data_IF_058485511333
#
_entry.id   IF_058485511333
#
_cell.length_a   1.000
_cell.length_b   1.000
_cell.length_c   1.000
_cell.angle_alpha   90.00
_cell.angle_beta   90.00
_cell.angle_gamma   90.00
#
_symmetry.space_group_name_H-M   'P 1'
#
loop_
_entity.id
_entity.type
_entity.pdbx_description
1 polymer ?
#
# COMPACT_ATOMS: atom_id res chain seq x y z
N UNK A 1 -19.77 17.82 -0.14
CA UNK A 1 -18.81 17.05 0.73
C UNK A 1 -17.71 18.05 1.50
N UNK A 2 -17.58 17.52 3.09
CA UNK A 2 -17.37 18.98 3.89
C UNK A 2 -15.45 18.56 3.85
N UNK A 3 -14.80 19.64 4.18
CA UNK A 3 -13.37 20.06 4.61
C UNK A 3 -13.12 18.65 5.11
N UNK A 4 -13.75 18.06 6.16
CA UNK A 4 -13.28 17.56 7.57
C UNK A 4 -13.24 16.14 6.68
N UNK A 5 -13.88 15.72 5.86
CA UNK A 5 -14.34 14.28 4.86
C UNK A 5 -13.01 14.13 3.90
N UNK A 6 -12.61 14.99 3.09
CA UNK A 6 -11.12 15.53 3.01
C UNK A 6 -9.56 15.17 3.31
N UNK A 7 -9.95 15.72 4.53
CA UNK A 7 -8.47 14.99 5.72
C UNK A 7 -8.67 13.99 5.91
N UNK A 8 -9.46 13.38 6.65
CA UNK A 8 -9.94 12.12 6.87
C UNK A 8 -9.90 11.32 5.96
N UNK A 9 -9.97 10.95 4.83
CA UNK A 9 -9.83 10.76 3.31
C UNK A 9 -8.45 10.85 3.20
N UNK A 10 -7.15 11.89 3.26
CA UNK A 10 -6.08 12.47 3.00
C UNK A 10 -5.37 11.54 4.51
N UNK A 11 -6.08 11.37 5.76
CA UNK A 11 -4.91 10.90 6.43
C UNK A 11 -5.50 9.37 6.79
N UNK A 12 -6.22 8.91 5.95
CA UNK A 12 -6.45 7.07 6.20
C UNK A 12 -5.68 6.96 4.75
N UNK A 13 -5.47 8.02 3.73
CA UNK A 13 -4.30 7.32 2.34
C UNK A 13 -2.91 7.77 3.17
N UNK A 14 -2.32 8.08 3.86
CA UNK A 14 -1.51 8.33 4.81
C UNK A 14 -1.16 7.25 5.43
N UNK A 15 -1.71 6.86 6.08
CA UNK A 15 -2.17 6.02 7.36
C UNK A 15 -1.83 4.40 6.40
N UNK A 16 -2.79 4.32 5.22
CA UNK A 16 -2.52 3.15 5.07
C UNK A 16 -1.24 2.72 3.57
N UNK A 17 -0.42 3.63 3.81
CA UNK A 17 0.85 3.75 2.47
C UNK A 17 1.60 3.67 3.82
N UNK A 18 2.10 4.13 5.21
CA UNK A 18 2.91 4.31 6.09
C UNK A 18 2.80 2.83 6.68
N UNK A 19 3.32 1.72 6.62
CA UNK A 19 3.57 0.90 7.53
C UNK A 19 4.57 -0.01 7.94
N UNK A 20 4.64 -0.95 9.21
CA UNK A 20 5.59 -1.63 9.32
C UNK A 20 7.13 -1.37 8.23
N UNK A 21 6.64 -1.67 7.25
CA UNK A 21 7.77 -1.81 6.37
C UNK A 21 8.59 -0.51 6.23
N UNK A 22 8.16 0.31 6.66
CA UNK A 22 8.47 1.76 6.20
C UNK A 22 9.79 1.78 7.43
N UNK A 23 8.99 1.32 8.68
CA UNK A 23 9.63 1.91 10.03
C UNK A 23 10.78 0.60 10.53
N UNK A 24 10.40 -0.69 10.05
CA UNK A 24 11.51 -1.79 10.02
C UNK A 24 12.20 -1.92 9.27
N UNK A 25 11.71 -2.25 7.94
CA UNK A 25 12.41 -2.11 6.65
C UNK A 25 13.47 -0.85 5.97
N UNK A 26 12.80 -0.38 5.73
CA UNK A 26 13.63 1.02 5.23
C UNK A 26 14.29 2.07 6.49
N UNK A 27 13.82 2.27 7.78
CA UNK A 27 14.66 2.60 9.24
C UNK A 27 16.41 1.50 9.46
N UNK A 28 15.56 0.21 9.29
CA UNK A 28 16.51 -0.78 9.36
C UNK A 28 17.90 -0.84 8.33
N UNK A 29 17.61 -0.60 7.15
CA UNK A 29 18.30 -0.58 6.24
C UNK A 29 18.68 0.64 6.03
N UNK A 30 18.38 1.40 6.37
CA UNK A 30 19.04 2.88 6.94
C UNK A 30 20.42 2.83 7.95
N UNK A 31 20.03 2.30 8.69
CA UNK A 31 20.59 1.85 9.73
C UNK A 31 21.86 1.40 9.56
N UNK A 32 21.87 -0.04 8.71
CA UNK A 32 23.17 -0.44 8.19
C UNK A 32 23.81 -0.35 6.88
N UNK A 33 22.87 0.68 5.74
CA UNK A 33 23.78 0.71 4.82
C UNK A 33 23.57 2.46 4.13
N UNK A 34 23.43 2.95 5.27
CA UNK A 34 23.20 4.26 5.10
C UNK A 34 22.32 5.24 4.52
N UNK A 35 21.78 6.94 4.20
CA UNK A 35 20.92 7.12 4.13
C UNK A 35 20.68 7.22 2.37
N UNK A 36 21.73 6.21 1.62
CA UNK A 36 20.95 5.81 0.27
C UNK A 36 19.79 5.59 -0.13
N UNK A 37 19.31 4.42 0.81
CA UNK A 37 18.14 3.90 0.80
C UNK A 37 16.85 5.04 0.57
N UNK A 38 17.19 6.43 1.42
CA UNK A 38 16.20 7.14 1.11
C UNK A 38 15.98 7.48 -0.26
N UNK A 39 17.26 7.46 -0.74
CA UNK A 39 16.86 8.14 -2.60
C UNK A 39 15.74 7.44 -2.95
N UNK A 40 15.38 6.28 -2.65
CA UNK A 40 14.16 5.79 -3.21
C UNK A 40 12.57 6.28 -2.69
N UNK A 41 12.66 6.91 -1.58
CA UNK A 41 11.32 7.53 -1.13
C UNK A 41 11.07 9.35 -2.00
N UNK A 42 12.66 9.71 -2.22
CA UNK A 42 12.15 11.05 -2.92
C UNK A 42 12.43 10.89 -3.80
N UNK A 43 12.70 9.59 -5.12
CA UNK A 43 12.04 9.42 -6.57
C UNK A 43 10.63 9.19 -6.37
N UNK A 44 10.40 8.16 -5.93
CA UNK A 44 8.63 8.07 -5.28
C UNK A 44 7.75 8.97 -5.37
N UNK A 45 8.35 10.08 -4.61
CA UNK A 45 7.74 11.48 -4.31
C UNK A 45 7.87 12.48 -5.87
N UNK A 46 8.72 11.80 -6.50
CA UNK A 46 8.79 12.74 -7.77
C UNK A 46 7.94 12.03 -8.75
N UNK A 47 7.83 10.67 -9.03
CA UNK A 47 7.46 10.09 -9.85
C UNK A 47 5.82 10.43 -9.20
N UNK A 48 5.27 10.47 -8.08
CA UNK A 48 3.47 10.92 -7.35
C UNK A 48 3.25 12.66 -8.07
N UNK A 49 4.29 13.25 -7.70
CA UNK A 49 3.73 14.67 -8.44
C UNK A 49 3.90 14.59 -10.06
N UNK A 50 4.61 13.93 -10.91
CA UNK A 50 4.41 13.80 -12.43
C UNK A 50 2.65 13.36 -12.91
N UNK A 51 2.59 12.08 -11.57
CA UNK A 51 1.17 11.50 -11.78
C UNK A 51 0.14 12.53 -11.41
N UNK A 52 0.09 12.77 -10.65
CA UNK A 52 -0.73 13.55 -10.58
C UNK A 52 -1.00 14.95 -11.17
N UNK A 53 0.09 15.78 -11.52
CA UNK A 53 0.25 16.78 -12.54
C UNK A 53 -0.06 16.55 -13.82
N UNK A 54 0.39 15.45 -14.44
CA UNK A 54 0.36 14.96 -15.79
C UNK A 54 -0.75 13.85 -16.11
N UNK A 55 -0.56 13.01 -15.28
CA UNK A 55 -1.65 11.56 -15.85
C UNK A 55 -2.86 11.67 -15.19
N UNK A 56 -2.78 12.41 -13.63
CA UNK A 56 -4.64 12.84 -13.64
C UNK A 56 -5.48 13.24 -14.10
N UNK A 57 -5.49 14.67 -14.57
CA UNK A 57 -5.98 15.33 -15.29
C UNK A 57 -6.64 14.58 -16.33
N UNK A 58 -5.67 14.13 -17.48
CA UNK A 58 -5.68 13.14 -18.21
C UNK A 58 -6.86 11.77 -18.14
N UNK A 59 -6.51 11.19 -17.37
CA UNK A 59 -7.51 9.99 -16.72
C UNK A 59 -8.88 10.75 -15.91
N UNK A 60 -8.79 11.73 -15.41
CA UNK A 60 -10.18 12.23 -15.42
C UNK A 60 -10.84 12.41 -16.12
N UNK A 61 -9.95 13.55 -17.17
CA UNK A 61 -10.72 13.98 -18.58
C UNK A 61 -11.80 12.27 -19.40
N UNK A 62 -10.59 11.66 -19.44
CA UNK A 62 -11.29 9.85 -20.20
C UNK A 62 -12.24 9.35 -19.01
N UNK A 63 -12.76 9.79 -18.11
CA UNK A 63 -13.43 9.59 -17.22
C UNK A 63 -13.05 7.96 -17.08
N UNK A 64 -12.10 7.52 -16.90
CA UNK A 64 -11.45 6.22 -15.80
C UNK A 64 -11.03 6.16 -14.85
N UNK A 65 -11.35 5.37 -13.84
CA UNK A 65 -11.70 5.18 -12.30
C UNK A 65 -10.08 4.39 -12.13
N UNK A 66 -9.90 3.66 -12.59
CA UNK A 66 -9.08 2.39 -12.34
C UNK A 66 -8.00 2.15 -13.63
N UNK A 67 -6.68 1.70 -13.68
CA UNK A 67 -6.17 1.73 -14.33
C UNK A 67 -5.93 0.41 -15.42
N UNK A 68 -6.61 -0.67 -15.00
CA UNK A 68 -7.48 -1.69 -16.22
C UNK A 68 -7.95 -0.96 -16.81
N UNK A 69 -9.07 -0.29 -16.22
CA UNK A 69 -10.35 -0.16 -17.40
C UNK A 69 -9.52 0.87 -18.20
N UNK A 70 -8.64 1.61 -18.31
CA UNK A 70 -8.13 2.79 -19.30
C UNK A 70 -7.37 1.53 -19.73
N UNK A 71 -6.23 0.81 -19.85
CA UNK A 71 -5.84 -0.39 -20.62
C UNK A 71 -6.85 -0.67 -21.64
N UNK A 72 -8.22 -1.08 -20.92
CA UNK A 72 -9.34 -2.18 -21.59
C UNK A 72 -9.85 -1.28 -22.84
N UNK A 73 -9.70 0.16 -22.29
CA UNK A 73 -10.60 1.28 -23.22
C UNK A 73 -9.65 1.85 -24.12
N UNK A 74 -8.35 1.56 -24.25
CA UNK A 74 -7.23 1.98 -24.58
C UNK A 74 -6.75 1.03 -25.59
N UNK A 75 -6.89 -0.87 -25.74
CA UNK A 75 -6.13 -1.50 -26.06
C UNK A 75 -7.31 -2.85 -26.28
N UNK A 76 -7.59 -3.45 -25.38
CA UNK A 76 -8.51 -4.53 -25.44
C UNK A 76 -8.88 -5.07 -24.43
N UNK A 77 -9.99 -6.01 -24.17
CA UNK A 77 -10.48 -6.30 -22.15
C UNK A 77 -9.58 -7.55 -22.24
N UNK A 78 -8.43 -8.24 -22.85
CA UNK A 78 -7.65 -9.20 -22.69
C UNK A 78 -6.15 -8.31 -21.64
N UNK A 79 -6.44 -7.02 -22.07
CA UNK A 79 -5.19 -6.15 -21.54
C UNK A 79 -5.58 -5.56 -20.10
N UNK A 80 -6.67 -5.53 -19.95
CA UNK A 80 -7.16 -5.15 -18.78
C UNK A 80 -7.27 -6.39 -17.97
N UNK A 81 -7.35 -7.69 -18.05
CA UNK A 81 -7.92 -9.21 -17.15
C UNK A 81 -6.00 -9.25 -17.01
N UNK A 82 -5.76 -9.31 -17.91
CA UNK A 82 -3.69 -9.89 -17.79
C UNK A 82 -3.27 -8.39 -16.74
N UNK A 83 -3.06 -7.51 -16.44
CA UNK A 83 -3.04 -5.87 -15.74
C UNK A 83 -3.81 -6.67 -14.57
N UNK A 84 -4.71 -7.23 -14.70
CA UNK A 84 -5.38 -7.07 -13.05
C UNK A 84 -5.10 -8.55 -12.49
N UNK A 85 -4.64 -9.25 -12.66
CA UNK A 85 -3.93 -11.05 -12.93
C UNK A 85 -2.64 -10.49 -11.74
N UNK A 86 -2.10 -10.07 -12.85
CA UNK A 86 -0.30 -9.87 -12.65
C UNK A 86 -0.98 -8.49 -11.57
N UNK A 87 -1.34 -7.44 -11.32
CA UNK A 87 -1.42 -6.75 -10.16
C UNK A 87 -1.84 -7.41 -8.23
N UNK A 88 -2.76 -8.07 -8.87
CA UNK A 88 -3.16 -9.58 -7.76
C UNK A 88 -2.16 -10.26 -7.11
N UNK A 89 -1.39 -11.10 -8.11
CA UNK A 89 -0.45 -11.86 -7.44
C UNK A 89 1.10 -11.00 -7.26
N UNK A 90 1.45 -9.88 -7.75
CA UNK A 90 1.69 -9.15 -7.46
C UNK A 90 1.75 -8.42 -6.03
N UNK A 91 0.45 -7.97 -5.79
CA UNK A 91 0.41 -7.68 -4.29
C UNK A 91 0.51 -8.70 -3.13
N UNK A 92 -0.20 -9.97 -3.46
CA UNK A 92 -0.04 -10.87 -2.90
C UNK A 92 1.01 -11.57 -2.32
N UNK A 93 1.85 -11.58 -3.13
CA UNK A 93 3.73 -12.13 -3.03
C UNK A 93 4.02 -11.20 -2.00
N UNK A 94 4.23 -9.76 -2.78
CA UNK A 94 5.19 -8.77 -2.46
C UNK A 94 4.34 -7.96 -1.22
N UNK A 95 3.59 -6.94 -0.94
CA UNK A 95 2.80 -6.46 -0.44
C UNK A 95 2.54 -7.23 0.76
N UNK A 96 2.01 -8.16 0.94
CA UNK A 96 1.23 -8.69 1.91
C UNK A 96 2.52 -9.23 2.81
N UNK A 97 3.23 -10.22 1.94
CA UNK A 97 4.24 -10.94 2.75
C UNK A 97 5.09 -10.36 3.08
N UNK A 98 5.30 -8.99 3.03
CA UNK A 98 6.57 -8.23 3.57
C UNK A 98 5.68 -7.60 4.74
N UNK A 99 4.27 -6.76 4.84
CA UNK A 99 3.76 -6.20 5.80
C UNK A 99 3.68 -7.79 6.80
N UNK A 100 3.86 -8.62 6.74
CA UNK A 100 3.54 -9.82 7.61
C UNK A 100 4.55 -10.41 8.12
N UNK A 101 5.73 -9.87 7.27
CA UNK A 101 6.92 -10.20 7.92
C UNK A 101 7.73 -8.97 9.34
N UNK A 102 7.25 -7.69 8.31
CA UNK A 102 7.63 -6.91 9.16
C UNK A 102 7.02 -6.66 10.27
N UNK A 103 5.68 -7.18 10.75
CA UNK A 103 4.57 -7.26 11.48
C UNK A 103 4.98 -8.52 12.72
N UNK A 104 5.96 -9.49 12.23
CA UNK A 104 6.26 -10.50 12.77
C UNK A 104 7.35 -10.41 13.45
N UNK A 105 8.23 -9.63 13.10
CA UNK A 105 9.72 -8.96 13.76
C UNK A 105 9.58 -7.66 14.54
N UNK A 106 8.23 -7.04 14.56
CA UNK A 106 8.16 -5.58 15.29
C UNK A 106 7.52 -6.78 16.83
N UNK A 107 6.63 -7.78 16.51
CA UNK A 107 6.25 -8.36 17.56
C UNK A 107 7.41 -9.55 18.90
N UNK A 108 8.23 -9.52 17.51
CA UNK A 108 9.48 -10.82 18.31
C UNK A 108 10.43 -9.30 19.32
N UNK A 109 10.41 -8.52 18.81
CA UNK A 109 11.40 -7.13 19.15
C UNK A 109 10.70 -6.56 20.20
N UNK A 110 9.65 -6.68 20.09
CA UNK A 110 8.90 -5.72 21.33
C UNK A 110 8.70 -6.42 22.52
N UNK A 111 7.57 -7.33 22.21
CA UNK A 111 6.93 -8.78 23.08
C UNK A 111 7.28 -9.69 23.38
N UNK A 112 8.94 -10.42 22.94
CA UNK A 112 9.86 -11.35 22.86
C UNK A 112 8.77 -12.74 22.09
N UNK A 113 7.55 -12.73 21.68
CA UNK A 113 7.09 -13.83 20.98
C UNK A 113 7.73 -14.30 19.95
N UNK A 114 7.40 -15.28 19.45
CA UNK A 114 7.96 -15.90 18.37
C UNK A 114 8.10 -15.86 17.30
N UNK A 115 8.38 -15.24 16.42
CA UNK A 115 7.71 -14.84 14.56
C UNK A 115 6.58 -15.51 14.45
N UNK A 116 6.61 -16.58 13.85
CA UNK A 116 5.10 -17.12 13.92
C UNK A 116 4.32 -16.72 14.31
N UNK A 117 4.43 -16.96 16.07
CA UNK A 117 2.66 -16.92 16.82
C UNK A 117 2.64 -15.30 16.25
N UNK A 118 3.86 -14.22 16.12
CA UNK A 118 3.52 -12.83 16.17
C UNK A 118 2.75 -12.21 14.61
N UNK A 119 3.38 -13.62 13.34
CA UNK A 119 2.77 -13.33 12.27
C UNK A 119 1.13 -13.56 11.82
N UNK A 120 0.87 -14.69 12.75
CA UNK A 120 -0.19 -15.12 12.57
C UNK A 120 -1.50 -14.45 13.64
N UNK A 121 -1.10 -14.13 14.61
CA UNK A 121 -1.42 -12.49 14.95
C UNK A 121 -1.95 -11.39 14.21
N UNK A 122 -0.96 -11.46 13.77
CA UNK A 122 -1.47 -10.22 12.57
C UNK A 122 -2.40 -10.49 11.46
N UNK A 123 -2.14 -11.65 11.10
CA UNK A 123 -2.79 -11.97 9.91
C UNK A 123 -4.60 -12.24 10.85
N UNK A 124 -4.77 -12.96 11.27
CA UNK A 124 -5.78 -13.12 11.94
C UNK A 124 -6.71 -11.75 12.53
N UNK A 125 -5.93 -11.17 13.17
CA UNK A 125 -6.47 -9.79 13.41
C UNK A 125 -6.92 -8.41 12.50
N UNK A 126 -5.94 -8.55 11.69
CA UNK A 126 -6.41 -8.03 10.23
C UNK A 126 -7.52 -8.73 9.14
N UNK A 127 -7.88 -9.89 9.14
CA UNK A 127 -8.49 -10.91 8.57
C UNK A 127 -10.24 -10.10 9.57
N UNK A 128 -10.15 -10.28 10.28
CA UNK A 128 -11.36 -10.27 11.66
C UNK A 128 -11.63 -8.72 11.17
N UNK A 129 -10.48 -7.73 11.30
CA UNK A 129 -11.06 -6.28 11.33
C UNK A 129 -11.76 -5.83 9.70
N UNK A 130 -11.09 -6.98 8.61
CA UNK A 130 -11.62 -6.41 7.67
C UNK A 130 -12.75 -6.97 7.22
N UNK A 131 -12.63 -8.15 7.63
CA UNK A 131 -14.29 -9.06 7.28
C UNK A 131 -15.54 -8.29 7.90
N UNK A 132 -15.04 -7.92 9.55
CA UNK A 132 -16.52 -7.13 10.06
C UNK A 132 -16.55 -6.07 9.68
N UNK A 133 -15.37 -4.76 9.53
CA UNK A 133 -15.74 -3.67 9.54
C UNK A 133 -16.00 -3.19 7.84
N UNK A 134 -15.37 -3.82 6.93
CA UNK A 134 -14.90 -3.49 5.55
C UNK A 134 -14.20 -1.92 5.36
N UNK A 135 -14.73 -1.57 4.39
CA UNK A 135 -13.71 -0.57 4.05
C UNK A 135 -14.17 0.72 4.83
N UNK A 136 -15.48 0.89 5.82
CA UNK A 136 -15.35 1.97 6.96
C UNK A 136 -14.51 1.40 8.01
N UNK A 137 -14.29 0.18 8.17
CA UNK A 137 -12.78 -0.64 9.97
C UNK A 137 -11.63 0.49 9.35
N UNK A 138 -11.25 0.75 8.04
CA UNK A 138 -9.87 1.25 7.82
C UNK A 138 -10.06 2.66 7.77
N UNK A 139 -11.07 3.56 7.34
CA UNK A 139 -11.18 5.17 7.55
C UNK A 139 -11.29 5.70 9.01
N UNK A 140 -11.98 5.00 9.81
CA UNK A 140 -12.29 5.34 11.18
C UNK A 140 -11.34 4.68 11.97
#
# INVERSE_FOLDING_TARGET
MCIRDRFVIGASMFASNIGSEHLVGLAGAGASTGVVLGQFEVQASLAILVLGWLFVPFYVKSGVFTMPEFLERRYSPTARWYLAVVSIISYVLTKISVTIYAGGVVFTALMGIEFWTGAIIVVLATGVYTVFGGLRAVLY
#
